data_IF_889766433622
#
_entry.id   IF_889766433622
#
_cell.length_a   1.000
_cell.length_b   1.000
_cell.length_c   1.000
_cell.angle_alpha   90.00
_cell.angle_beta   90.00
_cell.angle_gamma   90.00
#
_symmetry.space_group_name_H-M   'P 1'
#
loop_
_entity.id
_entity.type
_entity.pdbx_description
1 polymer ?
#
# COMPACT_ATOMS: atom_id res chain seq x y z
N UNK A 1 18.02 -35.70 18.17
CA UNK A 1 16.82 -34.83 17.95
C UNK A 1 16.82 -33.68 18.82
N UNK A 2 16.80 -32.54 18.09
CA UNK A 2 16.84 -31.20 18.46
C UNK A 2 16.18 -30.28 17.78
N UNK A 3 14.79 -30.23 17.85
CA UNK A 3 14.18 -29.87 16.88
C UNK A 3 13.43 -27.96 17.18
N UNK A 4 14.27 -27.05 17.36
CA UNK A 4 13.62 -25.40 17.82
C UNK A 4 12.85 -25.27 16.67
N UNK A 5 11.83 -24.86 17.25
CA UNK A 5 10.85 -24.28 16.06
C UNK A 5 11.20 -22.69 15.96
N UNK A 6 11.36 -22.57 14.86
CA UNK A 6 11.61 -20.82 14.45
C UNK A 6 10.47 -20.56 14.11
N UNK A 7 9.91 -20.06 15.46
CA UNK A 7 8.38 -18.96 15.70
C UNK A 7 8.45 -18.34 14.01
N UNK A 8 7.66 -18.60 13.16
CA UNK A 8 7.50 -17.74 11.86
C UNK A 8 6.67 -16.62 12.49
N UNK A 9 7.15 -15.33 12.27
CA UNK A 9 6.31 -14.47 12.68
C UNK A 9 5.45 -14.18 11.28
N UNK A 10 3.35 -14.74 12.26
CA UNK A 10 2.78 -14.40 11.12
C UNK A 10 2.04 -12.89 11.62
N UNK A 11 2.92 -11.74 10.41
CA UNK A 11 2.36 -10.35 10.02
C UNK A 11 0.98 -10.33 9.48
N UNK A 12 0.20 -9.16 9.68
CA UNK A 12 -0.89 -8.70 8.83
C UNK A 12 -0.31 -8.32 7.73
N UNK A 13 -0.86 -8.37 6.53
CA UNK A 13 -0.36 -8.38 5.47
C UNK A 13 -1.17 -7.07 4.24
N UNK A 14 -1.17 -5.96 4.21
CA UNK A 14 -0.79 -5.54 2.49
C UNK A 14 -2.30 -4.42 2.28
N UNK A 15 -1.56 -3.15 1.89
CA UNK A 15 -2.40 -1.65 1.24
C UNK A 15 -1.92 -1.97 0.47
N UNK A 16 -2.93 -2.17 -0.73
CA UNK A 16 -3.37 -1.76 -2.09
C UNK A 16 -4.10 -0.79 -3.03
N UNK A 17 -3.96 -0.05 -4.12
CA UNK A 17 -4.87 0.36 -4.82
C UNK A 17 -3.46 0.53 -6.18
N UNK A 18 -4.02 -0.90 -7.34
CA UNK A 18 -4.59 -0.26 -8.24
C UNK A 18 -5.07 -1.74 -9.39
N UNK A 19 -6.08 -1.17 -10.29
CA UNK A 19 -6.77 -2.00 -11.30
C UNK A 19 -5.51 -3.16 -11.73
N UNK A 20 -6.59 -4.58 -11.53
CA UNK A 20 -5.63 -5.33 -12.23
C UNK A 20 -4.07 -5.66 -12.08
N UNK A 21 -3.85 -6.35 -10.60
CA UNK A 21 -3.51 -7.84 -10.38
C UNK A 21 -3.47 -7.80 -9.18
N UNK A 22 -3.86 -9.04 -8.14
CA UNK A 22 -3.22 -9.51 -7.18
C UNK A 22 -3.20 -9.57 -5.94
N UNK A 23 -4.70 -8.89 -5.51
CA UNK A 23 -5.52 -8.80 -4.12
C UNK A 23 -5.51 -10.70 -4.27
N UNK A 24 -5.91 -10.69 -5.01
CA UNK A 24 -7.00 -12.34 -4.68
C UNK A 24 -5.49 -13.38 -4.48
N UNK A 25 -4.40 -12.74 -5.69
CA UNK A 25 -2.83 -13.21 -5.79
C UNK A 25 -2.61 -13.23 -4.47
N UNK A 26 -2.29 -12.15 -3.55
CA UNK A 26 -1.84 -12.35 -2.48
C UNK A 26 -2.42 -13.20 -1.49
N UNK A 27 -3.99 -13.21 -1.50
CA UNK A 27 -4.88 -13.86 -0.76
C UNK A 27 -4.69 -15.34 -0.57
N UNK A 28 -4.76 -15.54 -2.05
CA UNK A 28 -4.95 -16.96 -2.63
C UNK A 28 -3.23 -17.61 -2.26
N UNK A 29 -1.92 -17.07 -2.33
CA UNK A 29 -1.15 -17.95 -2.76
C UNK A 29 0.61 -17.23 -1.74
N UNK A 30 -0.09 -16.49 -0.73
CA UNK A 30 1.07 -15.47 0.38
C UNK A 30 0.18 -15.95 2.08
N UNK A 31 -0.91 -16.74 1.98
CA UNK A 31 -1.49 -16.71 3.29
C UNK A 31 -1.39 -15.79 3.95
N UNK A 32 -1.75 -14.61 3.86
CA UNK A 32 -1.89 -13.73 4.78
C UNK A 32 -3.19 -13.66 5.91
N UNK A 33 -2.81 -13.46 6.93
CA UNK A 33 -3.78 -13.64 8.45
C UNK A 33 -5.14 -12.83 7.84
N UNK A 34 -4.37 -11.28 7.44
CA UNK A 34 -5.92 -10.18 7.18
C UNK A 34 -5.14 -9.20 6.00
N UNK A 35 -5.80 -8.65 5.10
CA UNK A 35 -5.55 -7.97 4.05
C UNK A 35 -6.27 -6.61 4.46
N UNK A 36 -5.20 -5.74 4.64
CA UNK A 36 -6.85 -4.24 4.85
C UNK A 36 -6.21 -3.24 3.67
N UNK A 37 -7.77 -3.17 2.63
CA UNK A 37 -7.56 -2.01 1.22
C UNK A 37 -8.02 -0.82 1.72
N UNK A 38 -6.68 0.25 1.15
CA UNK A 38 -7.34 1.17 1.11
C UNK A 38 -7.45 2.00 -0.25
N UNK A 39 -7.97 1.82 -1.05
CA UNK A 39 -9.12 1.98 -2.34
C UNK A 39 -9.98 3.15 -2.15
N UNK A 40 -9.51 4.83 -3.08
CA UNK A 40 -10.10 5.81 -3.13
C UNK A 40 -11.13 5.87 -4.29
N UNK A 41 -10.94 5.13 -5.54
CA UNK A 41 -11.58 5.42 -6.40
C UNK A 41 -12.73 4.99 -6.73
N UNK A 42 -13.66 5.41 -6.86
CA UNK A 42 -14.98 4.55 -6.81
C UNK A 42 -15.57 3.57 -8.35
N UNK A 43 -14.71 3.53 -9.28
CA UNK A 43 -14.60 2.56 -10.11
C UNK A 43 -14.09 1.51 -10.06
N UNK A 44 -13.06 1.52 -8.81
CA UNK A 44 -12.08 0.32 -8.24
C UNK A 44 -11.98 -0.30 -7.62
N UNK A 45 -13.29 0.21 -6.42
CA UNK A 45 -13.74 -0.53 -5.88
C UNK A 45 -14.92 -1.44 -6.20
N UNK A 46 -15.58 -0.99 -7.43
CA UNK A 46 -16.55 -1.36 -7.86
C UNK A 46 -15.75 -3.15 -9.01
N UNK A 47 -14.76 -3.01 -9.28
CA UNK A 47 -14.26 -3.89 -9.92
C UNK A 47 -13.02 -4.68 -9.11
N UNK A 48 -12.95 -3.91 -8.08
CA UNK A 48 -11.85 -4.84 -6.88
C UNK A 48 -12.95 -6.18 -6.38
N UNK A 49 -14.57 -4.99 -5.94
CA UNK A 49 -15.53 -6.28 -5.15
C UNK A 49 -15.44 -7.68 -6.01
N UNK A 50 -16.10 -7.36 -7.11
CA UNK A 50 -16.06 -8.25 -8.44
C UNK A 50 -14.92 -9.11 -8.05
N UNK A 51 -13.78 -8.99 -7.94
CA UNK A 51 -12.69 -9.61 -8.04
C UNK A 51 -12.28 -10.62 -6.63
N UNK A 52 -12.57 -10.10 -5.81
CA UNK A 52 -13.04 -10.33 -4.51
C UNK A 52 -13.37 -11.40 -4.40
N UNK A 53 -15.33 -11.30 -4.52
CA UNK A 53 -16.18 -11.98 -5.01
C UNK A 53 -15.88 -13.24 -5.99
N UNK A 54 -15.23 -13.26 -6.80
CA UNK A 54 -14.94 -14.34 -8.04
C UNK A 54 -13.55 -15.20 -7.48
N UNK A 55 -12.37 -14.75 -6.58
CA UNK A 55 -11.77 -15.21 -5.96
C UNK A 55 -12.11 -16.38 -4.70
N UNK A 56 -13.13 -15.55 -4.13
CA UNK A 56 -13.78 -16.12 -2.83
C UNK A 56 -12.63 -16.16 -1.46
N UNK A 57 -12.30 -14.69 -1.51
CA UNK A 57 -11.10 -14.08 -1.05
C UNK A 57 -11.75 -13.89 0.63
N UNK A 58 -12.07 -14.65 1.58
CA UNK A 58 -12.45 -13.87 2.68
C UNK A 58 -11.63 -13.27 4.44
N UNK A 59 -10.03 -12.80 3.55
CA UNK A 59 -9.00 -12.66 4.80
C UNK A 59 -8.89 -10.97 4.49
N UNK A 60 -10.38 -10.22 3.67
CA UNK A 60 -9.75 -9.03 2.84
C UNK A 60 -10.81 -8.13 4.05
N UNK A 61 -10.14 -7.24 4.37
CA UNK A 61 -10.75 -5.72 5.26
C UNK A 61 -11.42 -5.19 4.26
N UNK A 62 -12.82 -4.66 4.11
CA UNK A 62 -13.08 -3.56 3.23
C UNK A 62 -13.06 -2.37 3.57
N UNK A 63 -13.52 -2.02 4.84
CA UNK A 63 -13.95 -1.11 5.66
C UNK A 63 -13.40 0.38 5.44
N UNK A 64 -12.09 0.30 4.66
CA UNK A 64 -11.13 1.71 4.09
C UNK A 64 -11.72 1.92 2.71
N UNK A 65 -12.30 1.22 2.00
CA UNK A 65 -13.20 1.90 0.81
C UNK A 65 -13.44 2.86 0.80
N UNK A 66 -12.96 3.85 -0.57
CA UNK A 66 -13.01 4.91 -0.36
C UNK A 66 -12.34 6.05 0.18
N UNK A 67 -11.32 5.74 0.97
CA UNK A 67 -10.34 6.23 1.58
C UNK A 67 -9.23 6.35 1.00
N UNK A 68 -8.59 7.59 1.16
CA UNK A 68 -7.05 7.74 -0.01
C UNK A 68 -6.38 7.96 1.72
N UNK A 69 -4.84 7.58 1.46
CA UNK A 69 -4.15 7.82 2.45
C UNK A 69 -2.67 8.81 2.03
N UNK A 70 -2.94 9.75 3.32
CA UNK A 70 -1.90 11.04 2.74
C UNK A 70 -1.40 11.60 4.40
N UNK A 71 -0.37 11.98 4.23
CA UNK A 71 0.34 12.32 5.64
C UNK A 71 -0.55 13.43 6.08
N UNK A 72 -1.69 13.95 5.79
CA UNK A 72 -2.35 15.45 6.52
C UNK A 72 -3.95 14.84 6.28
N UNK A 73 -4.88 15.33 6.71
CA UNK A 73 -6.55 15.23 6.58
C UNK A 73 -6.79 16.22 5.47
N UNK A 74 -7.00 15.66 4.35
CA UNK A 74 -7.50 16.89 3.30
C UNK A 74 -8.64 15.90 2.41
N UNK A 75 -9.24 16.98 1.55
CA UNK A 75 -10.30 16.23 0.53
C UNK A 75 -9.63 16.36 -0.93
N UNK A 76 -10.07 15.31 -1.67
CA UNK A 76 -9.62 15.01 -3.11
C UNK A 76 -10.62 15.03 -4.13
N UNK A 77 -10.30 14.98 -5.53
CA UNK A 77 -11.05 14.58 -6.45
C UNK A 77 -9.98 13.12 -6.88
N UNK A 78 -10.93 12.49 -7.50
CA UNK A 78 -9.85 11.60 -8.84
C UNK A 78 -9.76 12.20 -9.84
N UNK A 79 -8.45 12.11 -10.24
CA UNK A 79 -7.46 12.72 -11.58
C UNK A 79 -7.71 11.98 -12.94
N UNK A 80 -8.01 11.88 -13.99
CA UNK A 80 -7.39 11.10 -14.89
C UNK A 80 -6.18 11.39 -16.06
N UNK A 81 -5.26 11.59 -15.86
CA UNK A 81 -4.30 12.36 -17.15
C UNK A 81 -4.47 11.68 -18.12
N UNK A 82 -4.86 10.66 -18.38
CA UNK A 82 -5.66 10.05 -19.85
C UNK A 82 -7.19 9.44 -19.64
N UNK A 83 -7.94 9.91 -20.17
CA UNK A 83 -8.78 9.76 -20.37
C UNK A 83 -9.17 8.53 -20.26
N UNK A 84 -9.88 7.45 -19.02
CA UNK A 84 -10.53 6.19 -18.94
C UNK A 84 -9.18 5.44 -18.76
N UNK A 85 -8.01 6.08 -18.31
CA UNK A 85 -7.07 4.92 -18.14
C UNK A 85 -7.35 5.24 -16.47
N UNK A 86 -7.64 4.54 -15.47
CA UNK A 86 -7.63 4.20 -14.22
C UNK A 86 -6.66 4.02 -13.63
N UNK A 87 -5.42 2.99 -14.65
CA UNK A 87 -4.54 2.62 -13.58
C UNK A 87 -3.41 4.25 -14.22
N UNK A 88 -3.72 5.07 -13.88
CA UNK A 88 -2.85 6.62 -13.65
C UNK A 88 -3.61 7.37 -13.12
N UNK A 89 -4.74 6.55 -12.37
CA UNK A 89 -5.67 7.54 -11.34
C UNK A 89 -5.29 8.44 -10.57
N UNK A 90 -5.10 9.75 -10.37
CA UNK A 90 -4.29 10.26 -9.40
C UNK A 90 -5.29 11.27 -8.16
N UNK A 91 -4.97 11.15 -7.11
CA UNK A 91 -5.94 12.24 -6.14
C UNK A 91 -5.22 13.32 -5.83
N UNK A 92 -6.09 14.49 -6.50
CA UNK A 92 -5.51 15.63 -6.19
C UNK A 92 -6.53 16.27 -5.34
N UNK A 93 -6.13 17.11 -4.14
CA UNK A 93 -6.76 18.22 -3.56
C UNK A 93 -7.86 19.07 -4.01
N UNK A 94 -8.38 19.09 -3.59
CA UNK A 94 -10.07 19.98 -4.33
C UNK A 94 -10.87 20.45 -2.94
N UNK A 95 -10.94 21.98 -3.32
CA UNK A 95 -12.19 22.72 -2.58
C UNK A 95 -13.32 22.31 -2.14
N UNK A 96 -13.77 21.24 -2.90
CA UNK A 96 -15.26 20.72 -2.84
C UNK A 96 -14.79 18.82 -3.46
N UNK A 97 -14.02 18.41 -2.69
CA UNK A 97 -13.51 16.71 -2.94
C UNK A 97 -14.56 16.05 -2.32
N UNK A 98 -14.71 15.10 -3.06
CA UNK A 98 -15.53 13.86 -2.46
C UNK A 98 -14.83 12.96 -1.60
N UNK A 99 -13.39 12.37 -1.73
CA UNK A 99 -12.53 11.53 -1.11
C UNK A 99 -12.24 11.88 -0.29
N UNK A 100 -12.16 11.41 1.31
CA UNK A 100 -11.21 11.57 2.11
C UNK A 100 -9.70 11.21 2.24
N UNK A 101 -9.12 12.26 2.14
CA UNK A 101 -7.65 11.39 2.73
C UNK A 101 -7.16 11.79 4.35
N UNK A 102 -6.84 10.20 4.43
CA UNK A 102 -6.09 10.51 5.98
C UNK A 102 -5.25 10.12 5.79
N UNK A 103 -4.07 10.67 7.33
CA UNK A 103 -3.06 9.59 8.28
C UNK A 103 -3.52 7.72 8.32
N UNK A 104 -2.88 7.02 7.44
CA UNK A 104 -2.77 5.86 7.69
C UNK A 104 -1.98 4.81 9.26
N UNK A 105 -1.31 6.07 9.83
CA UNK A 105 -1.36 5.74 11.02
C UNK A 105 -2.43 5.78 12.00
N UNK A 106 -3.71 6.43 11.41
CA UNK A 106 -5.26 6.27 12.58
C UNK A 106 -5.70 4.92 12.54
N UNK A 107 -5.24 3.99 11.69
CA UNK A 107 -6.15 2.95 11.66
C UNK A 107 -4.79 1.47 11.77
N UNK A 108 -3.61 1.60 11.44
CA UNK A 108 -2.42 0.67 10.90
C UNK A 108 -2.00 0.24 12.54
N UNK A 109 -1.85 1.02 13.33
CA UNK A 109 -0.90 0.86 14.52
C UNK A 109 -1.41 -0.32 15.53
N UNK A 110 -2.95 -0.59 15.37
CA UNK A 110 -3.52 -1.43 16.40
C UNK A 110 -2.81 -2.97 16.10
N UNK A 111 -2.52 -2.87 15.04
CA UNK A 111 -2.43 -4.96 14.55
C UNK A 111 -0.79 -4.84 13.94
N UNK A 112 0.30 -5.86 14.20
CA UNK A 112 1.36 -5.85 13.80
C UNK A 112 1.07 -6.07 11.83
N UNK A 113 1.90 -5.28 11.22
CA UNK A 113 1.90 -4.73 9.73
C UNK A 113 3.34 -5.83 9.46
N UNK A 114 3.31 -7.06 8.61
CA UNK A 114 4.35 -7.72 8.24
C UNK A 114 4.83 -6.85 6.95
N UNK A 115 4.05 -6.66 6.17
CA UNK A 115 3.99 -6.12 4.96
C UNK A 115 3.01 -5.24 4.19
N UNK A 116 3.41 -3.73 3.00
CA UNK A 116 2.74 -3.51 2.67
C UNK A 116 3.15 -3.21 1.18
N UNK A 117 2.04 -2.43 0.49
CA UNK A 117 2.24 -2.15 -0.98
C UNK A 117 1.82 -0.91 -1.03
N UNK A 118 2.16 0.22 -2.55
CA UNK A 118 1.89 1.48 -2.43
C UNK A 118 2.09 1.89 -4.03
N UNK A 119 0.95 1.83 -4.54
CA UNK A 119 0.89 2.03 -5.89
C UNK A 119 -0.16 3.31 -5.89
N UNK A 120 -0.36 4.70 -5.91
CA UNK A 120 -0.87 5.35 -5.57
C UNK A 120 -0.75 7.01 -6.53
N UNK A 121 0.21 6.33 -7.40
CA UNK A 121 0.49 7.40 -8.52
C UNK A 121 0.84 9.16 -8.63
N UNK A 122 2.13 9.21 -7.18
CA UNK A 122 2.40 10.20 -7.24
C UNK A 122 2.27 10.79 -5.72
N UNK A 123 1.47 9.93 -4.99
CA UNK A 123 1.54 10.19 -3.73
C UNK A 123 1.77 9.62 -3.06
N UNK A 124 2.93 8.35 -3.13
CA UNK A 124 3.86 7.39 -2.23
C UNK A 124 4.67 7.75 -1.02
N UNK A 125 5.18 9.30 -1.31
CA UNK A 125 5.82 10.06 -0.34
C UNK A 125 5.01 10.22 0.90
N UNK A 126 3.83 11.28 0.46
CA UNK A 126 2.40 11.34 1.33
C UNK A 126 2.08 10.31 1.81
N UNK A 127 1.96 8.93 1.50
CA UNK A 127 1.65 7.61 2.10
C UNK A 127 2.73 7.33 3.03
N UNK A 128 3.88 7.62 2.24
CA UNK A 128 5.06 7.19 3.61
C UNK A 128 4.72 8.07 4.95
N UNK A 129 4.77 9.32 4.70
CA UNK A 129 4.86 10.27 5.45
C UNK A 129 3.48 9.83 6.90
N UNK A 130 2.28 9.66 6.12
CA UNK A 130 1.08 9.09 6.64
C UNK A 130 1.45 7.74 7.33
N UNK A 131 1.66 7.00 7.05
CA UNK A 131 2.29 5.64 7.61
C UNK A 131 3.08 5.60 9.12
N UNK A 132 3.72 6.55 8.74
CA UNK A 132 5.54 7.00 9.54
C UNK A 132 5.28 5.75 10.68
N UNK A 133 4.38 6.11 11.37
CA UNK A 133 4.82 5.19 13.04
C UNK A 133 4.33 3.88 12.99
N UNK A 134 3.70 3.90 12.03
CA UNK A 134 3.48 2.33 11.61
C UNK A 134 4.91 1.31 10.95
N UNK A 135 5.49 2.29 9.79
CA UNK A 135 6.41 1.90 9.69
C UNK A 135 7.88 1.78 10.60
N UNK A 136 7.88 2.32 11.98
CA UNK A 136 8.75 2.55 12.95
C UNK A 136 8.56 1.25 13.76
N UNK A 137 7.33 1.32 13.97
CA UNK A 137 6.72 0.08 15.10
C UNK A 137 7.13 -1.15 14.54
N UNK A 138 6.29 -1.38 13.80
CA UNK A 138 6.24 -2.83 12.70
C UNK A 138 7.17 -3.09 11.94
N UNK A 139 7.90 -2.36 11.75
CA UNK A 139 9.23 -2.70 10.79
C UNK A 139 8.76 -3.43 9.00
N UNK A 140 7.83 -3.53 8.52
CA UNK A 140 7.21 -4.18 7.91
C UNK A 140 7.88 -3.73 6.42
N UNK A 141 8.18 -5.25 5.18
CA UNK A 141 8.47 -5.29 3.86
C UNK A 141 7.53 -4.19 3.44
N UNK A 142 8.25 -3.45 2.20
CA UNK A 142 7.28 -2.22 1.71
C UNK A 142 7.49 -2.89 -0.12
N UNK A 143 6.74 -3.07 -0.95
CA UNK A 143 6.74 -3.03 -2.26
C UNK A 143 5.98 -1.72 -2.63
N UNK A 144 7.02 -0.09 -3.17
CA UNK A 144 6.67 0.65 -3.74
C UNK A 144 6.56 0.87 -5.19
N UNK A 145 5.79 1.49 -5.64
CA UNK A 145 6.01 2.24 -7.28
C UNK A 145 6.05 3.31 -6.95
N UNK A 146 7.61 3.89 -7.51
CA UNK A 146 8.06 5.12 -7.84
C UNK A 146 8.50 5.25 -9.00
N UNK A 147 7.75 6.75 -9.43
CA UNK A 147 8.02 7.44 -10.67
C UNK A 147 9.41 7.37 -10.86
N UNK A 148 9.94 7.48 -11.83
CA UNK A 148 11.46 7.49 -12.30
C UNK A 148 12.04 9.14 -11.19
N UNK A 149 11.14 9.83 -11.58
CA UNK A 149 12.16 11.45 -10.98
C UNK A 149 11.96 11.31 -9.62
N UNK A 150 11.34 10.80 -9.29
CA UNK A 150 11.16 10.23 -7.79
C UNK A 150 12.12 9.15 -7.20
N UNK A 151 13.07 8.45 -7.55
CA UNK A 151 14.20 7.29 -7.78
C UNK A 151 15.25 8.20 -6.29
N UNK A 152 15.25 9.13 -6.60
CA UNK A 152 16.64 9.70 -5.73
C UNK A 152 15.74 9.67 -4.23
N UNK A 153 14.42 10.41 -3.96
CA UNK A 153 14.03 10.23 -2.95
C UNK A 153 13.54 9.55 -1.83
N UNK A 154 13.14 8.13 -2.96
CA UNK A 154 13.31 6.82 -2.47
C UNK A 154 14.23 6.50 -1.89
N UNK A 155 15.51 6.23 -2.51
CA UNK A 155 17.12 6.27 -1.77
C UNK A 155 17.39 7.05 -0.41
N UNK A 156 16.86 8.41 -0.32
CA UNK A 156 17.41 9.85 1.02
C UNK A 156 15.98 8.90 1.87
N UNK A 157 14.61 8.13 1.46
CA UNK A 157 13.63 7.67 2.59
C UNK A 157 14.56 6.14 3.19
N UNK A 158 15.34 5.75 2.34
CA UNK A 158 15.74 4.14 2.92
C UNK A 158 16.96 4.45 3.53
N UNK A 159 17.98 5.78 3.66
CA UNK A 159 18.62 6.06 4.85
C UNK A 159 18.19 6.32 5.89
N UNK A 160 17.15 7.51 5.47
CA UNK A 160 16.81 7.94 6.61
C UNK A 160 16.44 7.09 7.74
N UNK A 161 15.42 6.11 7.03
CA UNK A 161 13.99 5.35 8.05
C UNK A 161 15.14 3.89 8.38
N UNK A 162 16.14 3.59 7.98
CA UNK A 162 17.11 2.25 8.07
C UNK A 162 16.48 1.41 7.59
N UNK A 163 16.36 1.93 5.94
CA UNK A 163 15.54 0.62 4.70
C UNK A 163 16.50 0.71 3.78
N UNK A 164 16.67 -0.65 3.23
CA UNK A 164 17.40 -1.13 1.91
C UNK A 164 16.75 -1.53 0.58
N UNK A 165 16.86 -0.71 -0.82
CA UNK A 165 16.21 -1.26 -1.62
C UNK A 165 17.31 -3.01 -1.58
N UNK A 166 15.90 -3.98 -1.66
CA UNK A 166 16.83 -5.25 -1.89
C UNK A 166 16.15 -5.73 -3.32
N UNK A 167 15.18 -5.88 -3.93
CA UNK A 167 15.22 -5.75 -5.22
C UNK A 167 14.27 -4.47 -6.15
N UNK A 168 14.59 -4.19 -7.35
CA UNK A 168 13.93 -3.80 -8.47
C UNK A 168 13.49 -4.81 -9.71
N UNK A 169 11.91 -4.27 -10.07
CA UNK A 169 11.37 -4.68 -11.08
C UNK A 169 11.09 -3.27 -12.30
N UNK A 170 12.05 -3.38 -13.09
CA UNK A 170 12.20 -2.48 -13.77
C UNK A 170 11.16 -1.86 -14.83
N UNK A 171 10.37 -3.09 -14.97
CA UNK A 171 9.29 -2.81 -15.99
C UNK A 171 8.19 -2.23 -16.08
N UNK A 172 7.93 -2.22 -14.73
CA UNK A 172 6.93 -1.02 -13.48
C UNK A 172 7.17 -0.48 -12.77
N UNK A 173 8.47 -0.12 -12.77
CA UNK A 173 9.73 0.86 -11.52
C UNK A 173 9.03 0.67 -9.85
N UNK A 174 8.60 -0.41 -9.89
CA UNK A 174 8.45 -1.31 -8.67
C UNK A 174 9.75 -1.57 -7.84
N UNK A 175 9.78 -0.96 -6.61
CA UNK A 175 11.00 -1.35 -5.56
C UNK A 175 10.17 -2.40 -4.77
N UNK A 176 11.12 -3.58 -4.34
CA UNK A 176 10.98 -4.23 -2.52
C UNK A 176 12.06 -3.01 -2.09
N UNK A 177 11.76 -3.03 -0.99
CA UNK A 177 12.48 -2.29 0.05
C UNK A 177 11.96 -2.91 1.60
N UNK A 178 13.25 -3.21 2.27
CA UNK A 178 12.97 -4.30 3.89
C UNK A 178 14.21 -3.43 4.56
N UNK A 179 13.60 -3.84 5.98
CA UNK A 179 14.78 -3.12 6.83
C UNK A 179 15.89 -3.42 6.68
N UNK A 180 16.80 -2.72 6.99
CA UNK A 180 18.64 -3.02 7.42
C UNK A 180 18.43 -3.84 8.52
N UNK A 181 18.78 -5.04 8.64
CA UNK A 181 19.22 -6.28 10.02
C UNK A 181 20.46 -5.38 10.38
N UNK A 182 20.48 -5.14 11.95
CA UNK A 182 21.55 -4.50 12.58
C UNK A 182 22.10 -5.50 13.04
#
# INVERSE_FOLDING_TARGET
MDQTPCAARKGVCGHWCKYRKSFHIVSKFCSPSEIIIFEPNPNAIDILKINLSLNACSNVNIDYLGVALSSEPKIANVFYPISNNMGQAQMLEADHGVIKCLPGDLFLRQKPVGFIKIDVEGAEFDVLKGIQGTIELWRPGILIEVWPERHQDLSSWCDAFGYAVRETFPLDNNFFVAPVEG
#
